data_IF_681546494074
#
_entry.id   IF_681546494074
#
_cell.length_a   1.000
_cell.length_b   1.000
_cell.length_c   1.000
_cell.angle_alpha   90.00
_cell.angle_beta   90.00
_cell.angle_gamma   90.00
#
_symmetry.space_group_name_H-M   'P 1'
#
loop_
_entity.id
_entity.type
_entity.pdbx_description
1 polymer ?
#
# COMPACT_ATOMS: atom_id res chain seq x y z
N UNK A 1 8.22 1.96 24.66
CA UNK A 1 8.44 2.60 23.92
C UNK A 1 9.56 2.51 23.03
N UNK A 2 9.88 1.45 22.23
CA UNK A 2 11.82 1.00 20.99
C UNK A 2 11.66 2.20 20.47
N UNK A 3 13.25 2.81 20.35
CA UNK A 3 13.70 3.68 19.43
C UNK A 3 13.40 3.52 18.39
N UNK A 4 12.87 4.20 16.90
CA UNK A 4 13.16 3.97 15.79
C UNK A 4 14.49 3.08 15.01
N UNK A 5 14.28 2.19 14.55
CA UNK A 5 15.52 1.81 14.02
C UNK A 5 16.28 2.43 12.63
N UNK A 6 17.01 3.03 11.80
CA UNK A 6 17.74 3.80 10.73
C UNK A 6 17.77 2.17 10.19
N UNK A 7 17.22 2.36 8.63
CA UNK A 7 17.75 1.53 7.93
C UNK A 7 18.39 1.82 6.53
N UNK A 8 19.85 2.13 6.57
CA UNK A 8 20.42 2.34 5.59
C UNK A 8 20.97 3.91 5.67
N UNK A 9 22.51 3.90 5.14
CA UNK A 9 22.84 5.39 5.15
C UNK A 9 23.79 5.19 3.27
N UNK A 10 22.98 5.88 2.42
CA UNK A 10 23.40 5.94 1.36
C UNK A 10 24.40 7.18 0.56
N UNK A 11 26.16 7.05 0.77
CA UNK A 11 26.73 7.90 0.24
C UNK A 11 26.25 8.59 -0.99
N UNK A 12 25.43 8.62 -1.68
CA UNK A 12 25.21 8.59 -3.68
C UNK A 12 23.76 9.64 -3.50
N UNK A 13 23.17 10.03 -2.66
CA UNK A 13 22.20 10.46 -2.57
C UNK A 13 20.41 10.37 -3.08
N UNK A 14 20.14 8.88 -3.65
CA UNK A 14 19.24 8.24 -3.78
C UNK A 14 18.50 6.66 -3.13
N UNK A 15 18.14 7.22 -1.98
CA UNK A 15 18.11 5.81 -1.06
C UNK A 15 16.76 5.43 -1.36
N UNK A 16 16.55 4.23 -2.62
CA UNK A 16 15.38 3.65 -2.40
C UNK A 16 14.71 2.76 -0.66
N UNK A 17 14.25 3.55 0.16
CA UNK A 17 14.11 2.89 1.16
C UNK A 17 12.89 1.79 1.38
N UNK A 18 12.81 0.66 1.64
CA UNK A 18 12.02 -0.19 1.23
C UNK A 18 11.15 -0.38 3.47
N UNK A 19 10.39 0.18 3.09
CA UNK A 19 9.68 0.12 4.83
C UNK A 19 9.21 -1.11 5.21
N UNK A 20 9.21 -1.40 6.22
CA UNK A 20 8.37 -2.87 6.97
C UNK A 20 7.28 -2.41 7.24
N UNK A 21 6.31 -3.37 7.77
CA UNK A 21 5.28 -2.59 8.43
C UNK A 21 5.57 -2.08 9.58
N UNK A 22 5.73 -0.50 9.36
CA UNK A 22 5.39 0.97 10.19
C UNK A 22 5.38 1.59 9.89
N UNK A 23 5.68 2.74 10.86
CA UNK A 23 6.25 4.17 10.71
C UNK A 23 7.47 3.93 10.29
N UNK A 24 7.91 3.97 9.13
CA UNK A 24 9.41 4.43 8.42
C UNK A 24 9.92 5.87 8.75
N UNK A 25 10.79 6.31 9.30
CA UNK A 25 12.07 7.40 8.91
C UNK A 25 12.87 7.35 8.04
N UNK A 26 13.11 7.93 7.02
CA UNK A 26 14.45 7.96 6.47
C UNK A 26 15.46 9.04 6.68
N UNK A 27 16.19 8.04 7.46
CA UNK A 27 17.79 8.52 7.95
C UNK A 27 18.34 9.23 7.01
N UNK A 28 17.80 10.79 6.32
CA UNK A 28 18.43 11.49 5.34
C UNK A 28 19.83 12.55 5.54
N UNK A 29 20.83 11.96 4.34
CA UNK A 29 21.60 13.19 4.48
C UNK A 29 21.06 14.35 3.51
N UNK A 30 22.05 15.15 2.78
CA UNK A 30 21.98 16.04 1.66
C UNK A 30 20.87 15.42 0.61
N UNK A 31 20.09 14.33 0.53
CA UNK A 31 19.19 13.85 -0.35
C UNK A 31 17.82 13.94 -0.16
N UNK A 32 17.01 13.66 -1.50
CA UNK A 32 15.44 13.96 -1.17
C UNK A 32 15.16 12.16 -1.32
N UNK A 33 15.00 11.86 0.10
CA UNK A 33 14.56 10.87 0.24
C UNK A 33 13.09 10.66 -0.09
N UNK A 34 12.57 9.77 -1.03
CA UNK A 34 10.88 9.50 -1.30
C UNK A 34 10.56 8.59 -0.08
N UNK A 35 9.55 8.97 0.59
CA UNK A 35 9.25 8.12 1.48
C UNK A 35 7.77 7.51 0.70
N UNK A 36 7.99 6.09 -0.21
CA UNK A 36 6.36 5.68 -0.46
C UNK A 36 5.43 5.45 0.42
N UNK A 37 4.83 6.11 0.37
CA UNK A 37 3.52 6.00 1.51
C UNK A 37 2.43 4.91 0.94
N UNK A 38 2.92 4.24 1.87
CA UNK A 38 1.13 2.93 1.73
C UNK A 38 2.25 1.19 2.13
N UNK A 39 1.68 -0.11 2.32
CA UNK A 39 1.97 -0.89 1.68
C UNK A 39 2.47 -1.64 0.11
N UNK A 40 3.70 -1.34 0.42
CA UNK A 40 3.92 -1.44 -1.36
C UNK A 40 3.88 -2.92 -1.99
N UNK A 41 3.78 -3.79 -0.67
CA UNK A 41 3.18 -4.96 -1.35
C UNK A 41 2.62 -5.39 -2.08
N UNK A 42 1.44 -4.52 -1.98
CA UNK A 42 -0.01 -4.73 -2.72
C UNK A 42 0.03 -3.60 -4.43
N UNK A 43 -0.38 -4.08 -5.17
CA UNK A 43 -0.81 -3.55 -6.38
C UNK A 43 -1.72 -3.29 -6.83
N UNK A 44 -2.46 -1.92 -7.15
CA UNK A 44 -4.06 -2.01 -7.40
C UNK A 44 -4.37 -2.63 -8.94
N UNK A 45 -5.11 -3.29 -8.52
CA UNK A 45 -6.00 -3.91 -9.60
C UNK A 45 -7.27 -3.44 -10.42
N UNK A 46 -7.11 -2.99 -11.62
CA UNK A 46 -8.45 -2.47 -12.13
C UNK A 46 -8.81 -3.54 -13.04
N UNK A 47 -8.47 -4.42 -13.05
CA UNK A 47 -8.89 -5.84 -13.40
C UNK A 47 -9.99 -6.59 -12.79
N UNK A 48 -9.77 -6.15 -11.43
CA UNK A 48 -10.13 -7.36 -10.55
C UNK A 48 -9.37 -7.63 -9.53
N UNK A 49 -9.74 -9.13 -9.32
CA UNK A 49 -9.20 -10.28 -8.18
C UNK A 49 -7.82 -10.50 -8.79
N UNK A 50 -6.74 -10.31 -7.92
CA UNK A 50 -5.40 -10.55 -8.46
C UNK A 50 -4.42 -10.76 -7.36
N UNK A 51 -3.55 -12.11 -7.48
CA UNK A 51 -2.17 -12.25 -6.72
C UNK A 51 -1.93 -10.85 -6.18
N UNK A 52 -1.75 -10.73 -4.91
CA UNK A 52 -1.49 -9.90 -4.29
C UNK A 52 -1.71 -8.27 -4.36
N UNK A 53 -3.02 -7.90 -4.58
CA UNK A 53 -3.29 -6.98 -5.15
C UNK A 53 -4.48 -6.69 -4.48
N UNK A 54 -4.84 -5.41 -3.93
CA UNK A 54 -5.87 -5.09 -4.07
C UNK A 54 -7.08 -4.26 -5.00
N UNK A 55 -8.11 -4.47 -5.17
CA UNK A 55 -9.35 -4.01 -6.36
C UNK A 55 -10.60 -3.83 -5.79
N UNK A 56 -11.02 -3.20 -6.08
CA UNK A 56 -12.59 -2.53 -6.01
C UNK A 56 -13.69 -3.42 -6.79
N UNK A 57 -14.76 -3.77 -6.11
CA UNK A 57 -15.81 -4.54 -6.52
C UNK A 57 -16.70 -3.72 -6.16
N UNK A 58 -18.47 -3.19 -6.91
CA UNK A 58 -19.48 -2.60 -6.75
C UNK A 58 -20.25 -3.51 -6.30
N UNK A 59 -21.08 -4.22 -5.89
CA UNK A 59 -22.38 -5.21 -5.67
C UNK A 59 -23.50 -4.19 -5.18
N UNK A 60 -24.22 -4.09 -6.30
CA UNK A 60 -25.61 -3.70 -5.70
C UNK A 60 -25.17 -1.69 -5.19
N UNK A 61 -25.56 -1.32 -4.03
CA UNK A 61 -24.86 0.03 -4.09
C UNK A 61 -24.01 0.12 -2.45
N UNK A 62 -23.37 -1.14 -2.60
CA UNK A 62 -22.05 -1.62 -1.71
C UNK A 62 -20.92 -1.58 -2.51
N UNK A 63 -19.72 -0.60 -1.96
CA UNK A 63 -18.57 -0.18 -2.80
C UNK A 63 -17.14 -1.68 -2.02
N UNK A 64 -16.80 -2.52 -1.89
CA UNK A 64 -16.07 -3.31 -1.58
C UNK A 64 -14.62 -3.14 -2.24
N UNK A 65 -13.50 -2.30 -0.96
CA UNK A 65 -12.04 -2.44 -1.04
C UNK A 65 -11.47 -4.46 -0.60
N UNK A 66 -11.77 -5.45 -1.34
CA UNK A 66 -10.47 -6.61 -1.31
C UNK A 66 -9.37 -6.33 -1.49
N UNK A 67 -8.31 -7.63 -0.61
CA UNK A 67 -7.36 -7.68 -0.52
C UNK A 67 -6.84 -8.97 -0.81
N UNK A 68 -5.98 -9.36 -1.37
CA UNK A 68 -5.43 -11.21 -1.53
C UNK A 68 -3.78 -10.87 -0.87
N UNK A 69 -3.45 -11.30 0.44
CA UNK A 69 -2.45 -11.17 1.00
C UNK A 69 -1.29 -12.77 0.98
N UNK A 70 -1.70 -13.46 0.77
CA UNK A 70 -1.22 -15.11 0.42
C UNK A 70 -0.96 -15.10 -1.14
N UNK A 71 -1.68 -14.64 -2.33
CA UNK A 71 -1.32 -14.75 -3.62
C UNK A 71 -1.88 -15.81 -4.34
N UNK A 72 -3.11 -16.04 -3.93
CA UNK A 72 -4.31 -17.14 -4.42
C UNK A 72 -4.86 -16.21 -5.48
N UNK A 73 -5.28 -14.96 -5.63
CA UNK A 73 -6.04 -14.18 -6.33
C UNK A 73 -7.78 -14.70 -5.47
N UNK A 74 -7.56 -14.91 -4.27
CA UNK A 74 -8.98 -14.33 -3.68
C UNK A 74 -8.25 -13.47 -2.70
N UNK A 75 -9.95 -12.74 -2.03
CA UNK A 75 -10.08 -12.11 -1.01
C UNK A 75 -10.04 -12.56 0.27
N UNK A 76 -8.70 -12.31 1.07
CA UNK A 76 -8.44 -12.89 2.39
C UNK A 76 -8.91 -11.62 3.36
N UNK A 77 -9.17 -10.16 2.68
CA UNK A 77 -9.93 -9.35 3.45
C UNK A 77 -10.54 -8.60 2.48
N UNK A 78 -12.31 -8.08 3.36
CA UNK A 78 -13.12 -6.86 2.60
C UNK A 78 -13.01 -5.69 3.20
N UNK A 79 -13.10 -4.68 3.29
CA UNK A 79 -13.75 -3.42 3.25
C UNK A 79 -14.92 -2.81 2.73
N UNK A 80 -15.74 -2.93 3.04
CA UNK A 80 -17.25 -2.27 2.26
C UNK A 80 -17.60 -1.23 2.78
N UNK A 81 -17.57 -0.33 1.79
CA UNK A 81 -18.46 1.23 1.89
C UNK A 81 -19.76 1.63 1.81
N UNK A 82 -20.74 1.87 2.72
CA UNK A 82 -22.07 2.22 2.67
C UNK A 82 -22.62 3.78 1.76
N UNK A 83 -22.79 3.78 1.06
CA UNK A 83 -23.32 5.09 0.52
C UNK A 83 -22.40 5.35 -0.60
N UNK A 84 -21.16 4.95 -0.61
CA UNK A 84 -19.87 5.16 -1.91
C UNK A 84 -20.00 4.31 -3.11
N UNK A 85 -20.16 4.74 -3.92
CA UNK A 85 -20.27 4.02 -5.16
C UNK A 85 -19.29 3.70 -5.94
N UNK A 86 -18.42 4.62 -5.97
CA UNK A 86 -17.28 4.89 -6.78
C UNK A 86 -15.66 5.55 -5.71
N UNK A 87 -14.99 5.17 -6.32
CA UNK A 87 -13.55 5.17 -5.96
C UNK A 87 -12.61 4.76 -7.07
N UNK A 88 -11.37 5.69 -7.17
CA UNK A 88 -10.60 5.23 -8.18
C UNK A 88 -9.00 4.30 -7.06
N UNK A 89 -8.03 4.29 -8.24
CA UNK A 89 -7.05 3.91 -7.69
C UNK A 89 -6.37 5.13 -6.58
N UNK A 90 -6.33 5.74 -7.49
CA UNK A 90 -5.71 7.11 -6.75
C UNK A 90 -6.51 7.26 -5.19
N UNK A 91 -8.02 7.11 -5.11
CA UNK A 91 -8.14 7.06 -3.57
C UNK A 91 -7.59 6.38 -2.68
N UNK A 92 -6.61 5.45 -3.14
CA UNK A 92 -6.60 4.06 -2.34
C UNK A 92 -4.47 4.60 -2.33
N UNK A 93 -4.21 4.51 -1.26
CA UNK A 93 -2.85 4.40 -0.70
C UNK A 93 -2.19 3.33 0.10
N UNK A 94 -1.56 2.56 -1.21
CA UNK A 94 -0.58 1.47 -1.25
C UNK A 94 0.65 1.82 -0.94
#
# INVERSE_FOLDING_TARGET
>A
MGKPRPIGYGSDGKVLVHGDAGEDLPGGGSGVDTLATGNQRFAFSESGAQANAVWLRLEGDLLYLSGDVDGDAVADFEITFAGITTLAATDVML
#
